data_IF_602494676691
#
_entry.id   IF_602494676691
#
_cell.length_a   1.000
_cell.length_b   1.000
_cell.length_c   1.000
_cell.angle_alpha   90.00
_cell.angle_beta   90.00
_cell.angle_gamma   90.00
#
_symmetry.space_group_name_H-M   'P 1'
#
loop_
_entity.id
_entity.type
_entity.pdbx_description
1 polymer ?
#
# COMPACT_ATOMS: atom_id res chain seq x y z
N UNK A 1 -40.84 35.08 -0.99
CA UNK A 1 -40.69 35.54 -1.84
C UNK A 1 -38.87 34.97 -2.03
N UNK A 2 -38.56 34.73 -3.50
CA UNK A 2 -37.51 33.68 -3.51
C UNK A 2 -36.00 33.52 -3.52
N UNK A 3 -35.15 33.34 -3.20
CA UNK A 3 -33.68 33.53 -2.93
C UNK A 3 -33.19 33.18 -3.80
N UNK A 4 -33.83 33.95 -5.43
CA UNK A 4 -32.95 33.61 -6.66
C UNK A 4 -31.77 34.69 -6.93
N UNK A 5 -31.64 35.91 -6.08
CA UNK A 5 -30.64 36.84 -6.28
C UNK A 5 -29.46 37.04 -6.63
N UNK A 6 -29.05 35.59 -5.63
CA UNK A 6 -27.75 35.62 -5.54
C UNK A 6 -26.95 34.58 -6.43
N UNK A 7 -27.76 33.85 -7.46
CA UNK A 7 -27.32 33.04 -8.19
C UNK A 7 -27.22 33.65 -9.50
N UNK A 8 -28.24 34.50 -9.73
CA UNK A 8 -28.30 35.43 -11.06
C UNK A 8 -27.42 36.72 -10.95
N UNK A 9 -26.35 37.08 -9.87
CA UNK A 9 -25.16 37.93 -9.79
C UNK A 9 -24.18 37.33 -9.55
N UNK A 10 -23.97 36.17 -9.78
CA UNK A 10 -22.74 34.91 -10.01
C UNK A 10 -22.37 35.38 -11.62
N UNK A 11 -23.48 35.28 -12.29
CA UNK A 11 -23.93 34.85 -13.81
C UNK A 11 -23.16 36.41 -14.45
N UNK A 12 -23.55 37.57 -14.13
CA UNK A 12 -23.25 38.85 -14.35
C UNK A 12 -22.31 39.23 -14.72
N UNK A 13 -21.58 38.68 -13.42
CA UNK A 13 -19.91 39.06 -13.31
C UNK A 13 -18.96 38.06 -13.68
N UNK A 14 -18.35 38.19 -15.04
CA UNK A 14 -17.80 37.18 -15.30
C UNK A 14 -16.15 36.68 -14.30
N UNK A 15 -15.65 37.91 -13.46
CA UNK A 15 -14.59 37.98 -12.41
C UNK A 15 -15.19 36.43 -10.87
N UNK A 16 -16.25 37.00 -10.85
CA UNK A 16 -17.15 36.60 -9.67
C UNK A 16 -17.38 34.21 -10.57
N UNK A 17 -17.53 34.32 -11.40
CA UNK A 17 -17.21 32.84 -11.75
C UNK A 17 -16.29 32.55 -12.33
N UNK A 18 -15.03 33.38 -12.53
CA UNK A 18 -13.84 32.70 -13.10
C UNK A 18 -13.70 32.05 -11.29
N UNK A 19 -13.53 33.05 -10.25
CA UNK A 19 -13.02 32.70 -8.70
C UNK A 19 -13.69 31.70 -8.20
N UNK A 20 -15.01 31.55 -8.55
CA UNK A 20 -16.06 30.23 -8.44
C UNK A 20 -15.45 28.88 -8.83
N UNK A 21 -14.89 29.08 -10.34
CA UNK A 21 -14.74 27.93 -11.02
C UNK A 21 -13.45 27.56 -10.68
N UNK A 22 -12.35 28.07 -10.45
CA UNK A 22 -10.98 27.93 -9.55
C UNK A 22 -11.09 27.30 -8.34
N UNK A 23 -11.82 27.96 -7.31
CA UNK A 23 -11.86 26.82 -5.85
C UNK A 23 -13.08 25.83 -6.18
N UNK A 24 -14.05 25.34 -6.95
CA UNK A 24 -14.58 24.41 -7.14
C UNK A 24 -13.69 23.12 -8.06
N UNK A 25 -12.80 23.80 -9.09
CA UNK A 25 -11.42 22.96 -9.33
C UNK A 25 -10.50 22.58 -8.43
N UNK A 26 -9.74 23.47 -7.64
CA UNK A 26 -9.26 23.30 -6.45
C UNK A 26 -9.70 22.53 -5.47
N UNK A 27 -11.24 22.57 -4.99
CA UNK A 27 -11.75 21.20 -4.08
C UNK A 27 -11.91 20.08 -5.07
N UNK A 28 -11.98 20.18 -6.48
CA UNK A 28 -12.28 18.76 -6.94
C UNK A 28 -10.72 17.93 -6.83
N UNK A 29 -9.64 18.78 -7.20
CA UNK A 29 -8.48 18.14 -7.09
C UNK A 29 -8.14 17.58 -5.64
N UNK A 30 -8.11 18.35 -4.89
CA UNK A 30 -8.13 18.10 -3.31
C UNK A 30 -8.91 16.82 -3.03
N UNK A 31 -10.24 16.84 -3.46
CA UNK A 31 -11.09 15.38 -3.57
C UNK A 31 -10.06 14.30 -4.22
N UNK A 32 -9.58 14.67 -5.48
CA UNK A 32 -8.83 13.41 -5.97
C UNK A 32 -7.53 12.90 -5.45
N UNK A 33 -7.22 14.22 -4.77
CA UNK A 33 -5.56 13.42 -3.83
C UNK A 33 -5.80 13.14 -2.66
N UNK A 34 -6.81 12.88 -2.18
CA UNK A 34 -7.21 12.70 -0.55
C UNK A 34 -7.64 11.25 -0.91
N UNK A 35 -8.47 10.76 -2.66
CA UNK A 35 -9.61 9.77 -2.63
C UNK A 35 -8.45 9.15 -3.25
N UNK A 36 -6.84 9.42 -3.71
CA UNK A 36 -5.84 9.08 -4.89
C UNK A 36 -6.12 6.96 -4.55
N UNK A 37 -5.76 6.66 -3.19
CA UNK A 37 -5.67 5.66 -3.05
C UNK A 37 -6.88 4.61 -2.88
N UNK A 38 -7.90 5.50 -2.66
CA UNK A 38 -9.45 4.79 -2.75
C UNK A 38 -9.97 4.84 -4.16
N UNK A 39 -9.09 5.60 -5.60
CA UNK A 39 -9.46 4.64 -6.58
C UNK A 39 -8.97 3.16 -7.38
N UNK A 40 -7.93 3.35 -6.56
CA UNK A 40 -7.82 1.86 -6.87
C UNK A 40 -8.58 0.69 -6.17
N UNK A 41 -9.14 0.74 -4.95
CA UNK A 41 -10.20 0.51 -3.95
C UNK A 41 -11.20 0.21 -4.81
N UNK A 42 -11.48 0.84 -5.45
CA UNK A 42 -12.74 1.30 -5.93
C UNK A 42 -12.82 0.28 -7.58
N UNK A 43 -11.48 0.63 -8.18
CA UNK A 43 -11.74 -0.22 -9.68
C UNK A 43 -11.14 -1.82 -9.36
N UNK A 44 -10.98 -1.70 -8.12
CA UNK A 44 -10.39 -3.39 -7.79
C UNK A 44 -11.77 -4.04 -7.24
N UNK A 45 -12.57 -3.43 -6.79
CA UNK A 45 -14.30 -3.44 -6.47
C UNK A 45 -14.87 -3.68 -7.66
N UNK A 46 -14.73 -2.63 -8.49
CA UNK A 46 -16.04 -3.11 -10.09
C UNK A 46 -15.34 -3.95 -10.75
N UNK A 47 -13.90 -4.45 -10.90
CA UNK A 47 -13.04 -5.57 -11.48
C UNK A 47 -14.00 -7.26 -10.79
N UNK A 48 -13.81 -6.79 -9.45
CA UNK A 48 -14.31 -7.83 -8.74
C UNK A 48 -15.90 -8.16 -8.75
N UNK A 49 -16.69 -7.29 -8.86
CA UNK A 49 -18.03 -7.17 -9.34
C UNK A 49 -18.28 -7.80 -10.97
N UNK A 50 -17.50 -7.44 -11.98
CA UNK A 50 -17.27 -8.03 -13.12
C UNK A 50 -17.56 -9.31 -13.03
N UNK A 51 -16.13 -9.90 -12.65
CA UNK A 51 -15.50 -11.07 -12.01
C UNK A 51 -16.77 -12.02 -11.95
N UNK A 52 -17.15 -11.62 -10.42
CA UNK A 52 -17.98 -12.49 -9.46
C UNK A 52 -19.82 -12.70 -10.51
N UNK A 53 -20.31 -11.40 -10.91
CA UNK A 53 -20.77 -11.90 -11.83
C UNK A 53 -21.48 -12.90 -12.71
N UNK A 54 -20.54 -13.88 -13.28
CA UNK A 54 -20.83 -14.92 -14.05
C UNK A 54 -21.60 -16.21 -12.79
N UNK A 55 -20.10 -15.79 -11.54
CA UNK A 55 -20.81 -17.08 -10.66
C UNK A 55 -22.05 -16.41 -10.35
N UNK A 56 -22.12 -15.57 -9.73
CA UNK A 56 -23.60 -14.82 -9.16
C UNK A 56 -24.80 -15.60 -10.00
N UNK A 57 -24.55 -15.72 -11.01
CA UNK A 57 -26.03 -16.03 -12.16
C UNK A 57 -26.16 -17.29 -11.82
N UNK A 58 -24.98 -18.15 -11.69
CA UNK A 58 -24.65 -19.72 -11.76
C UNK A 58 -25.31 -19.85 -10.61
N UNK A 59 -24.82 -19.22 -9.70
CA UNK A 59 -25.41 -19.76 -8.03
C UNK A 59 -27.03 -19.31 -7.72
N UNK A 60 -27.35 -18.53 -8.56
CA UNK A 60 -28.97 -17.88 -8.44
C UNK A 60 -30.20 -18.73 -9.63
N UNK A 61 -29.30 -20.05 -10.54
CA UNK A 61 -29.83 -20.80 -10.87
C UNK A 61 -30.19 -21.71 -10.08
N UNK A 62 -28.86 -22.18 -8.72
CA UNK A 62 -29.41 -23.28 -7.65
C UNK A 62 -30.27 -23.29 -6.76
N UNK A 63 -30.26 -21.34 -6.39
CA UNK A 63 -30.98 -20.97 -5.00
C UNK A 63 -31.93 -19.85 -5.81
N UNK A 64 -33.12 -20.87 -5.80
CA UNK A 64 -34.44 -20.08 -6.33
C UNK A 64 -34.70 -18.59 -5.52
N UNK A 65 -33.40 -18.18 -4.38
CA UNK A 65 -34.12 -17.15 -3.58
C UNK A 65 -32.96 -16.09 -3.86
N UNK A 66 -33.11 -14.98 -4.32
CA UNK A 66 -31.85 -13.78 -4.43
C UNK A 66 -31.44 -13.50 -3.29
N UNK A 67 -31.33 -13.52 -2.23
CA UNK A 67 -30.99 -13.27 -0.64
C UNK A 67 -30.40 -14.47 -0.22
N UNK A 68 -30.57 -15.30 -0.87
CA UNK A 68 -29.13 -16.09 -0.10
C UNK A 68 -28.32 -16.66 -0.90
N UNK A 69 -28.65 -16.53 -2.08
CA UNK A 69 -27.41 -16.23 -3.43
C UNK A 69 -26.51 -15.26 -2.94
N UNK A 70 -26.72 -14.20 -2.51
CA UNK A 70 -25.49 -13.07 -2.30
C UNK A 70 -25.28 -13.40 -0.98
N UNK A 71 -25.60 -14.01 0.06
CA UNK A 71 -25.10 -14.37 1.26
C UNK A 71 -24.13 -15.55 0.90
N UNK A 72 -24.73 -16.54 -0.19
CA UNK A 72 -23.80 -17.64 -0.47
C UNK A 72 -22.55 -17.21 -1.17
N UNK A 73 -22.61 -16.48 -1.81
CA UNK A 73 -21.81 -16.13 -2.96
C UNK A 73 -20.59 -15.44 -1.73
N UNK A 74 -20.90 -14.09 -0.61
CA UNK A 74 -20.13 -13.76 0.42
C UNK A 74 -19.42 -14.98 0.38
N UNK A 75 -20.06 -15.98 1.61
CA UNK A 75 -19.52 -16.96 2.39
C UNK A 75 -18.16 -17.67 1.10
N UNK A 76 -18.61 -18.00 0.17
CA UNK A 76 -17.66 -18.77 -0.67
C UNK A 76 -16.55 -17.65 -1.01
N UNK A 77 -16.86 -16.36 -1.56
CA UNK A 77 -15.51 -15.56 -1.56
C UNK A 77 -14.40 -15.73 -0.27
N UNK A 78 -15.22 -15.36 1.03
CA UNK A 78 -14.67 -15.46 2.13
C UNK A 78 -14.12 -16.97 2.32
N UNK A 79 -14.50 -17.85 2.33
CA UNK A 79 -13.77 -19.23 2.41
C UNK A 79 -12.64 -19.73 1.49
N UNK A 80 -13.23 -19.17 -0.11
CA UNK A 80 -12.18 -19.81 -1.35
C UNK A 80 -10.76 -18.75 -1.39
N UNK A 81 -11.39 -17.42 -1.00
CA UNK A 81 -10.37 -16.25 -1.56
C UNK A 81 -9.86 -16.05 -0.15
N UNK A 82 -10.51 -14.90 0.26
CA UNK A 82 -10.04 -14.15 1.89
C UNK A 82 -8.96 -15.48 2.80
N UNK A 83 -9.63 -16.09 3.55
CA UNK A 83 -8.91 -16.99 3.85
C UNK A 83 -7.26 -17.85 3.26
N UNK A 84 -7.65 -17.96 2.22
CA UNK A 84 -6.81 -18.69 1.64
C UNK A 84 -5.25 -17.75 1.25
N UNK A 85 -6.36 -16.99 0.89
CA UNK A 85 -4.74 -15.28 1.02
C UNK A 85 -4.50 -14.80 1.98
N UNK A 86 -5.00 -15.21 3.01
CA UNK A 86 -4.58 -14.69 4.40
C UNK A 86 -3.64 -16.18 4.95
N UNK A 87 -3.47 -16.58 4.96
CA UNK A 87 -2.54 -18.24 4.94
C UNK A 87 -1.33 -17.93 3.68
N UNK A 88 -1.69 -17.68 2.43
CA UNK A 88 -0.45 -17.61 1.54
C UNK A 88 0.36 -16.20 2.48
N UNK A 89 -0.10 -15.25 2.78
CA UNK A 89 0.29 -13.86 3.64
C UNK A 89 1.55 -13.96 4.49
N UNK A 90 0.51 -15.38 5.34
CA UNK A 90 1.08 -15.45 6.58
C UNK A 90 3.26 -16.16 6.36
N UNK A 91 2.77 -16.89 5.25
CA UNK A 91 3.72 -18.04 4.68
C UNK A 91 4.96 -17.06 3.91
N UNK A 92 4.52 -16.08 3.32
CA UNK A 92 5.30 -14.85 2.75
C UNK A 92 5.51 -14.57 3.73
N UNK A 93 5.21 -13.97 4.58
CA UNK A 93 5.77 -13.32 6.04
C UNK A 93 6.51 -14.15 6.64
N UNK A 94 6.51 -15.26 6.94
CA UNK A 94 7.71 -16.44 7.53
C UNK A 94 8.96 -16.06 6.95
N UNK A 95 8.89 -17.03 5.85
CA UNK A 95 9.83 -16.44 4.68
C UNK A 95 10.27 -15.52 4.53
N UNK A 96 9.98 -14.28 4.40
CA UNK A 96 10.43 -13.13 4.56
C UNK A 96 11.49 -13.08 5.71
N UNK A 97 10.51 -13.12 7.18
CA UNK A 97 11.42 -13.12 8.02
C UNK A 97 12.47 -13.79 8.27
N UNK A 98 12.48 -15.04 7.30
CA UNK A 98 13.94 -16.30 7.06
C UNK A 98 14.70 -15.56 6.40
N UNK A 99 14.05 -14.82 5.16
CA UNK A 99 15.09 -14.45 4.49
C UNK A 99 16.13 -13.44 5.27
N UNK A 100 15.26 -11.91 6.21
CA UNK A 100 16.28 -11.19 6.69
C UNK A 100 17.00 -11.52 7.60
N UNK A 101 16.88 -13.16 7.85
CA UNK A 101 17.47 -13.61 9.43
C UNK A 101 18.91 -14.13 8.93
N UNK A 102 18.82 -14.80 7.40
CA UNK A 102 20.08 -15.12 6.68
C UNK A 102 20.92 -13.85 6.16
N UNK A 103 20.59 -13.21 5.81
CA UNK A 103 20.84 -12.12 5.35
C UNK A 103 22.12 -11.40 6.38
N UNK A 104 20.94 -10.80 7.58
CA UNK A 104 21.86 -10.66 8.38
C UNK A 104 22.85 -11.24 8.93
N UNK A 105 22.99 -12.97 9.33
CA UNK A 105 23.87 -13.27 9.98
C UNK A 105 24.93 -13.68 8.68
N UNK A 106 24.78 -13.71 7.07
CA UNK A 106 25.56 -13.49 6.02
C UNK A 106 26.36 -12.34 6.05
N UNK A 107 25.78 -11.19 5.65
CA UNK A 107 26.58 -10.06 5.90
C UNK A 107 27.00 -9.44 6.89
N UNK A 108 26.43 -9.40 8.10
CA UNK A 108 27.53 -9.54 9.57
C UNK A 108 28.49 -10.28 9.05
N UNK A 109 28.62 -11.34 9.21
CA UNK A 109 29.90 -12.56 8.66
C UNK A 109 30.54 -11.73 7.74
N UNK A 110 30.50 -11.48 6.98
CA UNK A 110 31.24 -11.52 5.55
C UNK A 110 31.51 -9.97 6.04
N UNK A 111 30.86 -8.95 6.22
CA UNK A 111 31.39 -7.47 6.59
C UNK A 111 32.59 -7.93 7.79
N UNK A 112 32.04 -9.08 8.66
CA UNK A 112 32.92 -8.55 9.79
C UNK A 112 34.44 -9.28 9.36
N UNK A 113 34.52 -10.30 8.28
CA UNK A 113 35.71 -11.04 7.77
C UNK A 113 36.49 -10.26 7.35
N UNK A 114 35.51 -9.54 6.00
CA UNK A 114 36.81 -8.48 4.82
C UNK A 114 37.14 -7.58 5.61
N UNK A 115 36.75 -6.47 6.86
CA UNK A 115 36.46 -5.52 7.50
C UNK A 115 37.76 -6.22 8.49
N UNK A 116 38.15 -7.79 9.05
CA UNK A 116 38.91 -8.03 9.81
C UNK A 116 40.90 -8.04 9.07
N UNK A 117 40.35 -8.51 7.62
CA UNK A 117 41.52 -9.10 6.54
C UNK A 117 41.97 -7.79 6.08
N UNK A 118 41.53 -6.54 5.91
CA UNK A 118 42.09 -5.59 5.22
C UNK A 118 42.15 -4.32 6.17
N UNK A 119 43.82 -4.22 5.84
CA UNK A 119 44.52 -3.10 6.98
C UNK A 119 43.99 -1.66 6.70
N UNK A 120 43.25 -1.68 5.67
CA UNK A 120 43.04 0.19 4.89
C UNK A 120 41.80 0.21 6.34
N UNK A 121 40.78 -0.53 5.95
CA UNK A 121 39.23 -0.56 7.17
C UNK A 121 40.17 -0.53 8.33
N UNK A 122 41.02 -0.91 8.90
CA UNK A 122 41.22 -1.18 10.26
C UNK A 122 42.01 0.30 10.77
N UNK A 123 42.62 0.32 9.41
CA UNK A 123 43.01 2.41 9.89
C UNK A 123 41.64 3.04 9.93
N UNK A 124 41.07 3.68 9.01
CA UNK A 124 40.09 4.39 8.76
C UNK A 124 39.22 4.52 10.35
N UNK A 125 39.24 2.55 10.51
CA UNK A 125 38.09 1.97 12.17
C UNK A 125 38.88 2.98 13.25
N UNK A 126 40.20 2.87 13.33
CA UNK A 126 40.99 3.12 14.27
C UNK A 126 41.10 4.91 14.42
N UNK A 127 41.28 5.72 13.06
CA UNK A 127 40.88 6.96 12.91
C UNK A 127 39.50 7.59 13.38
N UNK A 128 38.50 6.61 13.04
CA UNK A 128 37.00 7.21 13.13
C UNK A 128 36.49 6.64 14.90
N UNK A 129 37.14 6.15 15.86
CA UNK A 129 37.43 5.58 16.96
C UNK A 129 35.92 4.65 16.66
N UNK A 130 35.21 3.87 15.72
CA UNK A 130 34.69 3.10 15.78
C UNK A 130 34.81 1.67 15.56
N UNK A 131 33.87 0.86 16.88
CA UNK A 131 34.53 -0.64 16.88
C UNK A 131 33.44 -1.10 15.44
N UNK A 132 34.50 -2.34 14.98
CA UNK A 132 34.08 -3.42 14.21
C UNK A 132 32.20 -3.26 14.25
N UNK A 133 32.28 -3.72 15.26
CA UNK A 133 30.83 -4.30 15.79
C UNK A 133 29.66 -3.22 14.94
N UNK A 134 30.25 -2.36 16.08
CA UNK A 134 29.15 -1.06 15.44
C UNK A 134 28.66 -0.34 13.99
N UNK A 135 30.16 -0.77 13.02
CA UNK A 135 29.56 -0.18 11.99
C UNK A 135 28.89 -1.71 11.46
N UNK A 136 28.91 -2.95 11.88
CA UNK A 136 28.59 -3.95 10.91
C UNK A 136 26.51 -3.89 11.52
N UNK A 137 26.38 -3.47 12.61
CA UNK A 137 25.17 -2.99 13.06
C UNK A 137 24.63 -1.68 12.48
N UNK A 138 24.87 -0.80 11.79
CA UNK A 138 25.11 0.36 11.04
C UNK A 138 24.35 0.38 9.94
N UNK A 139 25.30 -0.65 9.30
CA UNK A 139 24.82 -1.16 7.76
C UNK A 139 23.57 -1.75 7.74
N UNK A 140 23.46 -3.16 8.64
CA UNK A 140 21.82 -3.59 8.65
C UNK A 140 20.89 -2.96 9.60
N UNK A 141 21.02 -1.85 9.87
CA UNK A 141 19.80 -0.73 10.23
C UNK A 141 19.90 -0.01 9.11
N UNK A 142 20.70 0.10 8.47
CA UNK A 142 20.40 1.11 6.91
C UNK A 142 19.41 0.38 5.88
N UNK A 143 19.47 -1.00 5.67
CA UNK A 143 18.86 -2.10 5.23
C UNK A 143 17.47 -2.60 5.59
N UNK A 144 17.79 -2.34 6.82
CA UNK A 144 16.38 -2.93 7.73
C UNK A 144 15.38 -1.83 7.37
N UNK A 145 16.07 -0.50 7.28
CA UNK A 145 15.24 0.87 7.32
C UNK A 145 14.48 1.03 6.48
N UNK A 146 15.23 1.13 5.10
CA UNK A 146 15.12 1.38 3.78
C UNK A 146 13.98 0.44 3.20
N UNK A 147 14.47 -0.90 3.54
CA UNK A 147 13.77 -2.33 3.18
C UNK A 147 12.39 -1.81 3.51
N UNK A 148 12.05 -2.40 4.99
CA UNK A 148 10.70 -1.61 6.15
C UNK A 148 10.19 -0.19 4.70
N UNK A 149 10.90 0.90 4.96
CA UNK A 149 10.20 2.09 4.14
C UNK A 149 9.66 1.65 2.45
N UNK A 150 10.07 1.04 2.01
CA UNK A 150 10.05 0.69 0.55
C UNK A 150 8.94 -0.88 0.74
N UNK A 151 8.56 -0.95 1.44
CA UNK A 151 7.41 -2.15 2.21
C UNK A 151 6.23 -1.10 2.81
N UNK A 152 6.07 0.00 3.53
CA UNK A 152 5.39 0.36 3.79
C UNK A 152 5.09 1.25 3.00
N UNK A 153 5.45 1.71 2.01
CA UNK A 153 5.09 2.66 0.98
C UNK A 153 4.43 1.34 -0.40
N UNK A 154 4.01 0.65 -0.31
CA UNK A 154 3.47 0.11 -1.19
C UNK A 154 1.92 -0.89 -0.41
N UNK A 155 1.94 -0.48 0.95
CA UNK A 155 1.18 -1.13 1.36
C UNK A 155 0.03 0.05 1.83
#
# INVERSE_FOLDING_TARGET
MTDNSSYETLFKNKTMKSYFLILFAVIVVFLLFIFRFYLWIFLYSLIFYVALRPLHELLLKYVKKRIFSSTLIILIILSLVVVPSMFLLMMLSEQIYELYGRIHFAVYYDILKHAGENKIIDGALTFFDVEKADLGERILSYFKETTMSVFASFL
#
